data_IF_913667627819
#
_entry.id   IF_913667627819
#
_cell.length_a   1.000
_cell.length_b   1.000
_cell.length_c   1.000
_cell.angle_alpha   90.00
_cell.angle_beta   90.00
_cell.angle_gamma   90.00
#
_symmetry.space_group_name_H-M   'P 1'
#
loop_
_entity.id
_entity.type
_entity.pdbx_description
1 polymer ?
#
# COMPACT_ATOMS: atom_id res chain seq x y z
N UNK A 1 -4.21 -9.32 -3.07
CA UNK A 1 -3.97 -9.34 -1.32
C UNK A 1 -4.06 -10.18 -0.77
N UNK A 2 -4.93 -11.54 -0.57
CA UNK A 2 -4.92 -12.85 0.12
C UNK A 2 -3.23 -13.56 -0.12
N UNK A 3 -2.67 -13.37 -1.04
CA UNK A 3 -1.06 -14.22 -0.51
C UNK A 3 -0.61 -13.12 -0.47
N UNK A 4 -0.40 -11.84 -0.54
CA UNK A 4 0.32 -11.12 0.58
C UNK A 4 0.45 -11.40 1.62
N UNK A 5 -0.78 -11.48 2.36
CA UNK A 5 -1.09 -11.89 3.66
C UNK A 5 -0.71 -13.39 4.20
N UNK A 6 -0.43 -14.25 2.97
CA UNK A 6 0.42 -15.57 3.42
C UNK A 6 1.55 -15.64 3.46
N UNK A 7 2.17 -14.63 2.38
CA UNK A 7 3.62 -14.30 2.68
C UNK A 7 4.12 -13.45 3.47
N UNK A 8 3.65 -12.51 3.85
CA UNK A 8 3.80 -11.73 5.36
C UNK A 8 3.72 -12.65 6.85
N UNK A 9 2.99 -13.65 6.93
CA UNK A 9 2.84 -14.67 7.91
C UNK A 9 3.54 -15.75 7.79
N UNK A 10 4.31 -16.10 6.43
CA UNK A 10 5.05 -16.81 6.39
C UNK A 10 6.68 -16.60 6.72
N UNK A 11 7.14 -15.42 6.24
CA UNK A 11 7.92 -14.58 6.62
C UNK A 11 8.30 -14.23 7.85
N UNK A 12 7.41 -14.07 8.78
CA UNK A 12 7.14 -13.85 10.10
C UNK A 12 7.17 -15.24 10.78
N UNK A 13 7.27 -16.35 10.62
CA UNK A 13 7.82 -17.67 11.35
C UNK A 13 9.21 -17.86 10.79
N UNK A 14 9.67 -17.54 9.83
CA UNK A 14 10.68 -17.28 9.39
C UNK A 14 11.83 -16.48 9.56
N UNK A 15 11.13 -15.03 10.99
CA UNK A 15 12.05 -14.29 11.49
C UNK A 15 12.54 -13.12 10.60
N UNK A 16 11.94 -13.02 9.24
CA UNK A 16 12.62 -12.09 8.24
C UNK A 16 11.41 -11.08 8.82
N UNK A 17 12.62 -9.56 7.98
CA UNK A 17 12.11 -8.70 7.77
C UNK A 17 10.91 -8.28 6.55
N UNK A 18 10.05 -7.97 6.84
CA UNK A 18 8.73 -7.64 5.34
C UNK A 18 9.26 -6.22 4.93
N UNK A 19 9.38 -6.26 3.31
CA UNK A 19 8.97 -5.05 2.80
C UNK A 19 7.59 -4.96 1.68
N UNK A 20 6.79 -4.10 1.45
CA UNK A 20 5.58 -3.95 0.96
C UNK A 20 5.91 -2.95 -0.13
N UNK A 21 6.10 -3.21 -1.53
CA UNK A 21 6.73 -2.22 -2.70
C UNK A 21 5.34 -2.20 -3.88
N UNK A 22 5.62 -0.76 -4.38
CA UNK A 22 4.87 -0.94 -5.64
C UNK A 22 5.77 -0.72 -7.17
N UNK A 23 4.51 -1.24 -8.01
CA UNK A 23 5.15 -1.13 -9.41
C UNK A 23 4.76 0.40 -9.46
N UNK A 24 4.52 1.13 -10.88
CA UNK A 24 4.11 2.66 -11.17
C UNK A 24 2.37 2.03 -11.29
N UNK A 25 1.89 2.56 -10.21
CA UNK A 25 -0.28 2.07 -10.39
C UNK A 25 -0.33 3.00 -9.84
N UNK A 26 -1.50 3.54 -10.16
CA UNK A 26 -2.40 4.27 -9.28
C UNK A 26 -2.71 4.03 -8.19
N UNK A 27 -3.53 5.11 -7.78
CA UNK A 27 -3.64 5.35 -6.41
C UNK A 27 -4.25 4.41 -5.76
N UNK A 28 -5.29 3.41 -6.95
CA UNK A 28 -6.13 2.26 -6.46
C UNK A 28 -5.45 1.15 -6.12
N UNK A 29 -4.19 0.78 -6.66
CA UNK A 29 -3.46 -0.69 -6.35
C UNK A 29 -2.34 -0.13 -5.28
N UNK A 30 -1.71 1.42 -5.34
CA UNK A 30 -1.11 2.08 -4.12
C UNK A 30 -1.99 1.75 -2.71
N UNK A 31 -3.27 1.79 -2.47
CA UNK A 31 -3.97 2.15 -1.55
C UNK A 31 -4.83 0.20 -1.09
N UNK A 32 -4.52 -0.53 -1.90
CA UNK A 32 -4.56 -1.60 -1.87
C UNK A 32 -3.15 -2.08 -1.01
N UNK A 33 -1.74 -2.00 -1.83
CA UNK A 33 -0.92 -2.37 -0.63
C UNK A 33 -0.44 -1.64 0.56
N UNK A 34 -1.30 -0.21 0.59
CA UNK A 34 -0.83 0.72 1.69
C UNK A 34 -1.73 0.14 3.00
N UNK A 35 -2.96 -0.68 3.22
CA UNK A 35 -3.61 -1.55 3.70
C UNK A 35 -2.52 -3.19 4.51
N UNK A 36 -1.33 -3.08 4.06
CA UNK A 36 -0.57 -4.01 4.30
C UNK A 36 0.56 -3.42 5.39
N UNK A 37 1.04 -2.02 5.58
CA UNK A 37 1.83 -0.84 5.94
C UNK A 37 1.40 -1.71 7.73
N UNK A 38 0.79 -1.59 8.24
CA UNK A 38 1.04 -2.06 9.75
C UNK A 38 1.31 -3.23 10.20
N UNK A 39 1.51 -4.49 9.01
CA UNK A 39 2.07 -5.33 9.19
C UNK A 39 3.65 -5.56 8.52
N UNK A 40 4.26 -4.39 7.78
CA UNK A 40 5.52 -4.79 7.43
C UNK A 40 6.56 -3.55 8.23
N UNK A 41 7.97 -3.97 7.65
CA UNK A 41 8.72 -2.95 8.17
C UNK A 41 9.24 -2.13 7.61
N UNK A 42 8.91 -1.96 6.74
CA UNK A 42 9.87 -1.02 5.16
C UNK A 42 8.20 -0.99 4.60
N UNK A 43 8.21 -0.02 3.74
CA UNK A 43 7.15 0.72 2.97
C UNK A 43 7.93 1.52 1.87
N UNK A 44 7.95 1.05 0.38
CA UNK A 44 8.12 1.41 -0.84
C UNK A 44 6.91 1.92 -1.54
N UNK A 45 6.06 2.65 -1.57
CA UNK A 45 5.04 3.03 -1.73
C UNK A 45 4.60 4.56 -2.89
N UNK A 46 5.36 4.89 -3.16
CA UNK A 46 5.43 6.10 -4.05
C UNK A 46 5.28 6.18 -5.64
N UNK A 47 4.65 4.70 -6.06
CA UNK A 47 4.50 4.90 -7.67
C UNK A 47 3.30 5.68 -8.41
N UNK A 48 2.48 5.85 -7.27
CA UNK A 48 1.17 6.72 -8.38
C UNK A 48 1.62 8.03 -7.88
N UNK A 49 2.76 8.42 -7.23
CA UNK A 49 3.47 9.61 -7.32
C UNK A 49 4.33 10.29 -8.84
N UNK A 50 4.64 8.85 -9.13
CA UNK A 50 5.55 9.01 -10.28
C UNK A 50 4.68 9.27 -12.04
N UNK A 51 2.93 9.29 -11.60
CA UNK A 51 2.35 9.54 -12.70
C UNK A 51 1.74 10.72 -12.76
N UNK A 52 1.54 11.32 -13.73
CA UNK A 52 1.35 12.61 -14.68
C UNK A 52 0.33 12.85 -14.30
N UNK A 53 -0.98 11.64 -14.56
CA UNK A 53 -2.54 11.80 -14.08
C UNK A 53 -3.16 10.64 -13.36
N UNK A 54 -3.48 10.77 -12.12
CA UNK A 54 -3.95 9.57 -11.00
C UNK A 54 -5.32 9.40 -11.69
N UNK A 55 -6.02 8.87 -11.55
CA UNK A 55 -7.28 9.04 -11.98
C UNK A 55 -8.44 8.22 -10.87
N UNK A 56 -7.31 7.99 -9.66
CA UNK A 56 -7.85 7.67 -8.37
C UNK A 56 -7.25 9.00 -7.24
N UNK A 57 -8.45 8.99 -5.89
CA UNK A 57 -7.96 9.06 -4.73
C UNK A 57 -8.10 8.09 -3.53
N UNK A 58 -6.69 8.23 -2.97
CA UNK A 58 -7.06 7.17 -1.89
C UNK A 58 -5.88 7.02 -1.02
N UNK A 59 -5.05 6.04 -0.12
CA UNK A 59 -3.89 6.74 0.61
C UNK A 59 -2.73 7.77 0.48
N UNK A 60 -3.01 8.48 1.63
CA UNK A 60 -2.40 9.94 1.62
C UNK A 60 -0.78 9.33 2.24
N UNK A 61 0.28 9.97 1.10
CA UNK A 61 1.45 9.75 1.81
C UNK A 61 2.21 11.31 1.89
N UNK A 62 2.39 11.66 3.29
CA UNK A 62 2.92 12.98 3.23
C UNK A 62 4.00 12.73 4.61
N UNK A 63 4.83 13.33 4.52
CA UNK A 63 6.01 13.48 5.74
C UNK A 63 6.50 11.72 5.55
N UNK A 64 6.66 10.87 5.55
CA UNK A 64 7.22 9.23 5.53
C UNK A 64 5.97 8.64 5.94
N UNK A 65 4.74 9.15 5.99
CA UNK A 65 3.48 8.54 6.91
C UNK A 65 2.92 7.99 5.85
N UNK A 66 2.06 7.10 6.13
CA UNK A 66 1.17 6.56 4.79
C UNK A 66 -0.08 6.84 5.67
N UNK A 67 -1.23 7.45 5.26
CA UNK A 67 -2.77 7.26 6.51
C UNK A 67 -3.41 6.42 5.01
N UNK A 68 -4.71 6.00 6.07
CA UNK A 68 -5.42 4.92 5.19
C UNK A 68 -7.13 5.48 5.23
N UNK A 69 -7.46 6.14 3.92
CA UNK A 69 -8.40 6.01 4.19
C UNK A 69 -10.13 5.53 4.79
N UNK A 70 -11.05 6.13 5.80
CA UNK A 70 -11.69 5.57 6.60
C UNK A 70 -12.71 4.90 5.46
N UNK A 71 -13.01 5.10 4.39
CA UNK A 71 -13.93 4.86 3.74
C UNK A 71 -14.19 3.18 3.43
N UNK A 72 -15.13 2.65 3.09
CA UNK A 72 -15.32 1.32 3.37
C UNK A 72 -14.30 -0.03 2.05
N UNK A 73 -14.07 -1.21 1.60
CA UNK A 73 -13.34 -1.63 1.16
C UNK A 73 -11.85 -0.88 1.37
N UNK A 74 -11.50 -0.93 0.12
CA UNK A 74 -9.84 0.06 0.34
C UNK A 74 -9.94 1.10 0.51
N UNK A 75 -11.20 2.28 0.35
CA UNK A 75 -11.76 3.72 0.93
C UNK A 75 -10.88 4.36 -0.65
N UNK A 76 -11.10 3.84 -1.73
CA UNK A 76 -10.64 4.23 -3.01
C UNK A 76 -11.62 5.14 -3.68
N UNK A 77 -11.89 6.52 -3.96
CA UNK A 77 -12.73 7.14 -4.94
C UNK A 77 -12.14 7.39 -6.16
N UNK A 78 -13.43 7.41 -7.17
CA UNK A 78 -12.39 7.88 -8.90
C UNK A 78 -12.61 9.09 -8.72
N UNK A 79 -11.86 10.30 -9.38
CA UNK A 79 -11.75 11.41 -9.65
C UNK A 79 -12.45 11.59 -10.81
#
# INVERSE_FOLDING_TARGET
MREALRMIAIARTHQMTVMVGCMIESSLGITAAAHFTPLVDIVDLDGAALLSQDPFVGAGIAGGQVTLPDAPGLGVTRR
#
